data_IF_581216967996
#
_entry.id   IF_581216967996
#
_cell.length_a   1.000
_cell.length_b   1.000
_cell.length_c   1.000
_cell.angle_alpha   90.00
_cell.angle_beta   90.00
_cell.angle_gamma   90.00
#
_symmetry.space_group_name_H-M   'P 1'
#
loop_
_entity.id
_entity.type
_entity.pdbx_description
1 polymer ?
#
# COMPACT_ATOMS: atom_id res chain seq x y z
N UNK A 1 8.69 -9.62 15.93
CA UNK A 1 8.10 -10.31 14.60
C UNK A 1 7.39 -9.60 13.56
N UNK A 2 8.34 -9.46 12.26
CA UNK A 2 8.08 -8.33 11.40
C UNK A 2 6.64 -8.75 11.03
N UNK A 3 5.46 -8.04 11.04
CA UNK A 3 4.11 -8.54 9.75
C UNK A 3 4.71 -8.60 8.59
N UNK A 4 4.64 -9.96 7.62
CA UNK A 4 4.56 -10.13 6.62
C UNK A 4 3.28 -9.65 6.02
N UNK A 5 3.25 -8.36 5.40
CA UNK A 5 2.46 -8.42 4.33
C UNK A 5 2.16 -9.37 3.35
N UNK A 6 1.05 -9.91 2.75
CA UNK A 6 0.37 -11.25 2.33
C UNK A 6 -0.75 -10.98 1.32
N UNK A 7 -0.68 -10.94 0.03
CA UNK A 7 -1.81 -11.07 -0.88
C UNK A 7 -2.79 -11.84 -0.95
N UNK A 8 -3.74 -11.64 -0.90
CA UNK A 8 -4.73 -13.15 -0.23
C UNK A 8 -5.96 -13.15 -1.99
N UNK A 9 -5.85 -13.84 -2.69
CA UNK A 9 -6.74 -14.24 -4.02
C UNK A 9 -7.90 -14.17 -3.31
N UNK A 10 -9.31 -12.98 -4.10
CA UNK A 10 -10.07 -12.90 -3.93
C UNK A 10 -10.98 -13.84 -5.02
N UNK A 11 -11.18 -14.94 -4.49
CA UNK A 11 -12.58 -15.83 -5.18
C UNK A 11 -14.22 -15.85 -4.51
N UNK A 12 -14.62 -14.46 -4.07
CA UNK A 12 -15.81 -14.12 -3.73
C UNK A 12 -16.03 -14.07 -2.37
N UNK A 13 -14.41 -14.03 -1.96
CA UNK A 13 -15.26 -13.86 -0.19
C UNK A 13 -14.95 -12.26 0.34
N UNK A 14 -14.80 -10.97 -0.91
CA UNK A 14 -14.88 -9.58 -0.33
C UNK A 14 -15.51 -9.39 -2.16
N UNK A 15 -15.96 -8.00 -2.22
CA UNK A 15 -16.25 -7.13 -3.31
C UNK A 15 -15.65 -7.76 -4.36
N UNK A 16 -16.23 -8.25 -5.78
CA UNK A 16 -15.96 -8.08 -6.86
C UNK A 16 -15.02 -7.35 -7.75
N UNK A 17 -15.03 -6.52 -7.61
CA UNK A 17 -14.07 -5.23 -8.24
C UNK A 17 -12.98 -5.31 -7.48
N UNK A 18 -12.51 -6.16 -6.14
CA UNK A 18 -11.21 -6.91 -5.40
C UNK A 18 -10.38 -7.59 -6.69
N UNK A 19 -9.58 -8.40 -7.19
CA UNK A 19 -8.79 -9.42 -7.52
C UNK A 19 -8.19 -10.11 -6.30
N UNK A 20 -7.08 -8.78 -5.17
CA UNK A 20 -6.47 -9.59 -3.71
C UNK A 20 -6.93 -8.45 -2.63
N UNK A 21 -6.41 -8.74 -1.87
CA UNK A 21 -6.77 -8.26 -0.75
C UNK A 21 -5.42 -8.24 0.04
N UNK A 22 -4.96 -7.04 0.76
CA UNK A 22 -3.48 -7.36 2.03
C UNK A 22 -4.60 -6.69 3.17
N UNK A 23 -4.19 -7.06 3.74
CA UNK A 23 -4.08 -6.39 5.36
C UNK A 23 -2.46 -5.23 5.63
N UNK A 24 -2.28 -3.99 5.94
CA UNK A 24 -1.25 -3.26 6.44
C UNK A 24 -1.41 -2.48 7.48
N UNK A 25 -0.37 -1.69 7.52
CA UNK A 25 -0.67 -1.32 9.14
C UNK A 25 -1.59 0.12 9.56
N UNK A 26 -2.80 -0.40 9.82
CA UNK A 26 -4.28 0.62 10.02
C UNK A 26 -4.77 0.44 8.71
N UNK A 27 -4.48 -0.69 7.81
CA UNK A 27 -5.52 -0.36 6.19
C UNK A 27 -5.79 -1.83 5.67
N UNK A 28 -6.84 -2.03 5.10
CA UNK A 28 -6.87 -2.82 4.12
C UNK A 28 -6.64 -2.35 2.95
N UNK A 29 -6.24 -2.96 2.27
CA UNK A 29 -5.87 -2.45 0.61
C UNK A 29 -6.56 -3.95 -0.06
N UNK A 30 -7.65 -3.52 -1.30
CA UNK A 30 -8.02 -4.33 -2.23
C UNK A 30 -7.44 -3.74 -3.40
N UNK A 31 -6.53 -4.51 -4.26
CA UNK A 31 -6.02 -4.87 -5.62
C UNK A 31 -6.73 -5.02 -6.39
N UNK A 32 -7.95 -3.91 -7.46
CA UNK A 32 -8.63 -4.25 -8.81
C UNK A 32 -7.49 -3.53 -9.82
N UNK A 33 -8.51 -4.03 -11.05
CA UNK A 33 -8.28 -3.93 -12.69
C UNK A 33 -7.60 -2.75 -12.51
N UNK A 34 -8.39 -1.56 -12.36
CA UNK A 34 -8.10 -0.24 -12.58
C UNK A 34 -7.78 0.77 -11.42
N UNK A 35 -7.71 0.46 -10.24
CA UNK A 35 -7.42 0.96 -9.11
C UNK A 35 -6.78 -0.26 -7.88
N UNK A 36 -6.40 0.91 -6.94
CA UNK A 36 -6.16 0.29 -5.79
C UNK A 36 -7.34 0.85 -4.96
N UNK A 37 -7.95 -0.07 -3.60
CA UNK A 37 -8.41 0.81 -2.51
C UNK A 37 -7.80 0.85 -1.30
N UNK A 38 -7.82 1.58 -0.63
CA UNK A 38 -7.41 1.82 0.82
C UNK A 38 -8.46 2.03 1.84
N UNK A 39 -8.89 1.18 2.33
CA UNK A 39 -9.60 1.25 3.60
C UNK A 39 -9.33 1.19 5.08
N UNK A 40 -9.14 2.64 5.07
CA UNK A 40 -8.47 2.72 6.44
C UNK A 40 -9.53 2.49 7.78
N UNK A 41 -8.80 2.23 9.11
CA UNK A 41 -9.21 2.29 10.32
C UNK A 41 -8.82 3.11 11.05
N UNK A 42 -9.44 3.28 12.34
CA UNK A 42 -8.58 4.01 13.60
C UNK A 42 -7.95 2.59 14.51
N UNK A 43 -6.81 2.70 14.55
CA UNK A 43 -6.16 1.65 15.81
C UNK A 43 -6.84 1.27 16.48
N UNK A 44 -7.64 2.26 17.40
CA UNK A 44 -7.72 2.31 18.56
C UNK A 44 -9.39 0.98 18.46
N UNK A 45 -9.79 0.78 17.02
CA UNK A 45 -10.90 -0.07 16.86
C UNK A 45 -10.31 -1.35 17.50
N UNK A 46 -9.02 -1.65 17.04
CA UNK A 46 -8.66 -3.32 16.75
C UNK A 46 -8.66 -4.05 18.22
N UNK A 47 -8.17 -2.46 19.50
CA UNK A 47 -7.98 -3.24 20.93
C UNK A 47 -9.75 -3.89 21.54
N UNK A 48 -10.57 -3.42 21.24
CA UNK A 48 -11.73 -3.36 21.52
C UNK A 48 -12.56 -4.74 20.63
N UNK A 49 -12.26 -4.99 19.37
CA UNK A 49 -12.77 -6.43 18.67
C UNK A 49 -12.36 -7.26 19.11
N UNK A 50 -10.92 -7.44 19.92
CA UNK A 50 -10.10 -8.74 20.24
C UNK A 50 -10.92 -9.89 21.36
N UNK A 51 -10.61 -10.87 21.42
CA UNK A 51 -11.71 -11.43 22.84
C UNK A 51 -10.76 -11.03 24.05
N UNK A 52 -11.29 -10.39 24.87
CA UNK A 52 -11.04 -9.59 26.29
C UNK A 52 -10.13 -8.43 26.24
N UNK A 53 -11.19 -7.68 25.03
CA UNK A 53 -10.93 -6.14 25.35
C UNK A 53 -11.48 -5.76 26.16
N UNK A 54 -11.65 -4.52 26.54
CA UNK A 54 -12.46 -3.75 27.07
C UNK A 54 -13.67 -2.82 26.98
N UNK A 55 -14.78 -3.17 27.49
CA UNK A 55 -16.18 -3.02 27.14
C UNK A 55 -16.12 -1.77 26.74
N UNK A 56 -16.59 -1.05 25.65
CA UNK A 56 -16.74 -0.10 25.12
C UNK A 56 -17.61 1.18 25.86
N UNK A 57 -17.07 2.10 26.72
CA UNK A 57 -18.05 3.49 27.64
C UNK A 57 -19.52 3.28 26.32
N UNK A 58 -20.88 3.61 26.68
CA UNK A 58 -21.57 3.88 25.19
C UNK A 58 -21.36 4.29 24.62
N UNK A 59 -21.04 4.92 23.14
CA UNK A 59 -21.01 5.57 21.93
C UNK A 59 -19.29 6.21 22.19
N UNK A 60 -18.59 5.28 22.20
CA UNK A 60 -17.57 5.38 21.33
C UNK A 60 -17.65 5.90 19.79
N UNK A 61 -17.67 6.92 19.13
CA UNK A 61 -17.36 6.91 17.39
C UNK A 61 -15.99 6.20 17.33
N UNK A 62 -15.77 5.66 16.43
CA UNK A 62 -14.96 5.22 15.02
C UNK A 62 -14.76 5.72 14.20
N UNK A 63 -13.64 5.95 13.54
CA UNK A 63 -13.64 6.63 11.50
C UNK A 63 -13.09 5.34 11.24
N UNK A 64 -13.90 5.18 10.01
CA UNK A 64 -13.28 4.78 8.95
C UNK A 64 -13.39 5.46 7.54
N UNK A 65 -12.48 5.43 6.86
CA UNK A 65 -12.06 6.10 5.71
C UNK A 65 -11.75 5.54 4.22
N UNK A 66 -12.37 5.43 3.08
CA UNK A 66 -11.89 5.02 2.06
C UNK A 66 -11.90 5.71 1.28
N UNK A 67 -10.42 5.69 0.37
CA UNK A 67 -9.83 6.45 -0.65
C UNK A 67 -9.59 5.48 -1.86
N UNK A 68 -9.12 5.69 -3.33
CA UNK A 68 -8.95 4.99 -4.36
C UNK A 68 -7.75 5.51 -4.95
N UNK A 69 -6.97 4.77 -5.39
CA UNK A 69 -6.15 5.60 -6.58
C UNK A 69 -6.57 4.40 -7.64
N UNK A 70 -7.04 5.15 -8.78
CA UNK A 70 -7.26 5.31 -9.87
C UNK A 70 -6.26 4.82 -11.19
N UNK A 71 -5.88 3.95 -11.72
CA UNK A 71 -4.65 3.95 -12.50
C UNK A 71 -5.59 4.68 -14.31
N UNK A 72 -5.78 5.92 -14.28
CA UNK A 72 -6.31 6.61 -15.59
C UNK A 72 -5.91 6.22 -17.19
N UNK A 73 -7.03 5.79 -17.78
CA UNK A 73 -6.49 5.51 -19.28
C UNK A 73 -5.87 3.78 -19.31
N UNK A 74 -5.68 3.16 -18.01
CA UNK A 74 -5.29 1.84 -17.94
C UNK A 74 -5.13 1.68 -19.55
N UNK A 75 -4.99 -0.01 -19.30
CA UNK A 75 -5.63 -0.89 -19.67
C UNK A 75 -6.43 -2.22 -19.43
N UNK A 76 -7.24 -2.68 -20.20
CA UNK A 76 -8.20 -3.63 -19.73
C UNK A 76 -6.95 -5.19 -18.92
N UNK A 77 -7.10 -4.94 -18.05
CA UNK A 77 -6.30 -6.16 -17.45
C UNK A 77 -6.81 -7.14 -15.85
N UNK A 78 -5.86 -7.78 -15.73
CA UNK A 78 -6.31 -8.68 -14.42
C UNK A 78 -5.17 -8.85 -13.92
N UNK A 79 -5.26 -8.14 -12.42
CA UNK A 79 -3.57 -8.57 -12.02
C UNK A 79 -3.69 -10.14 -11.60
N UNK A 80 -2.47 -10.28 -10.91
CA UNK A 80 -1.98 -11.84 -11.29
C UNK A 80 -1.11 -11.72 -10.00
N UNK A 81 -1.37 -12.96 -8.81
CA UNK A 81 -0.05 -13.17 -7.83
C UNK A 81 0.88 -13.83 -8.46
N UNK A 82 2.17 -13.15 -7.68
CA UNK A 82 3.52 -14.54 -8.21
C UNK A 82 4.12 -14.70 -6.76
N UNK A 83 4.73 -15.58 -7.15
CA UNK A 83 5.50 -15.89 -5.65
C UNK A 83 4.52 -16.59 -4.87
N UNK A 84 3.74 -17.98 -5.43
CA UNK A 84 2.66 -18.23 -4.08
C UNK A 84 3.77 -18.85 -2.99
N UNK A 85 2.88 -18.73 -1.86
CA UNK A 85 3.32 -19.15 -0.60
C UNK A 85 2.83 -20.68 -0.36
N UNK A 86 3.53 -21.73 0.12
CA UNK A 86 3.02 -23.06 0.26
C UNK A 86 1.44 -23.45 1.02
N UNK A 87 1.22 -22.56 1.80
CA UNK A 87 0.28 -22.71 2.85
C UNK A 87 -1.13 -21.43 2.28
N UNK A 88 -2.62 -21.92 2.35
CA UNK A 88 -3.76 -21.47 1.60
C UNK A 88 -4.86 -20.96 2.94
N UNK A 89 -5.43 -20.18 2.53
CA UNK A 89 -6.73 -19.78 3.39
C UNK A 89 -7.91 -20.37 2.99
N UNK A 90 -8.84 -20.90 3.77
CA UNK A 90 -10.27 -21.35 3.46
C UNK A 90 -11.47 -20.15 4.25
N UNK A 91 -12.16 -19.95 3.80
CA UNK A 91 -13.01 -19.11 4.45
C UNK A 91 -14.56 -19.45 4.15
N UNK A 92 -15.50 -19.88 5.13
CA UNK A 92 -16.48 -20.11 5.64
C UNK A 92 -17.48 -19.06 5.87
N UNK A 93 -17.64 -17.93 5.39
CA UNK A 93 -18.49 -16.50 5.61
C UNK A 93 -19.90 -16.42 5.89
N UNK A 94 -20.53 -17.27 4.99
CA UNK A 94 -21.75 -17.58 5.26
C UNK A 94 -22.46 -19.03 5.31
N UNK A 95 -23.76 -19.23 5.71
CA UNK A 95 -24.17 -20.94 5.93
C UNK A 95 -24.35 -21.54 4.52
N UNK A 96 -24.08 -21.07 3.58
CA UNK A 96 -24.27 -21.28 2.43
C UNK A 96 -23.04 -21.22 1.65
N UNK A 97 -22.69 -23.27 1.37
CA UNK A 97 -21.64 -23.59 0.95
C UNK A 97 -21.08 -23.20 -0.27
N UNK A 98 -22.09 -22.78 -0.98
CA UNK A 98 -21.53 -22.18 -2.55
C UNK A 98 -21.01 -20.98 -2.33
N UNK A 99 -21.11 -20.61 -1.33
CA UNK A 99 -20.48 -18.92 -0.91
C UNK A 99 -19.04 -19.28 -0.51
N UNK A 100 -18.82 -20.36 0.32
CA UNK A 100 -17.36 -21.10 0.68
C UNK A 100 -16.25 -20.54 -0.55
N UNK A 101 -14.92 -20.30 -0.04
CA UNK A 101 -13.69 -19.98 -0.77
C UNK A 101 -12.65 -20.89 0.08
N UNK A 102 -12.37 -22.25 -0.93
CA UNK A 102 -11.66 -22.78 -0.30
C UNK A 102 -10.29 -23.02 -1.39
N UNK A 103 -8.71 -22.96 -0.86
CA UNK A 103 -8.03 -23.05 -0.98
C UNK A 103 -7.52 -21.83 -2.11
N UNK A 104 -7.60 -20.98 -1.17
CA UNK A 104 -7.53 -19.41 -1.58
C UNK A 104 -5.98 -19.32 -0.92
N UNK A 105 -5.34 -19.13 -2.84
CA UNK A 105 -4.11 -18.94 -3.04
C UNK A 105 -3.13 -17.38 -1.75
N UNK A 106 -2.05 -17.75 -1.89
CA UNK A 106 -1.55 -16.31 -0.62
C UNK A 106 -0.32 -15.96 -2.18
N UNK A 107 0.16 -14.78 -1.97
CA UNK A 107 1.46 -14.76 -2.76
C UNK A 107 2.64 -13.09 -2.00
N UNK A 108 3.58 -13.20 -2.11
CA UNK A 108 4.45 -12.34 -1.74
C UNK A 108 4.57 -11.19 -2.66
N UNK A 109 4.04 -11.05 -3.77
CA UNK A 109 3.73 -10.00 -4.87
C UNK A 109 1.73 -10.04 -5.63
N UNK A 110 1.90 -9.13 -6.24
CA UNK A 110 0.92 -8.51 -7.21
C UNK A 110 1.39 -8.32 -8.47
N UNK A 111 1.20 -8.36 -9.41
CA UNK A 111 1.99 -8.32 -10.53
C UNK A 111 0.43 -7.41 -11.55
N UNK A 112 0.94 -6.61 -12.18
CA UNK A 112 -0.37 -5.86 -13.00
C UNK A 112 0.89 -6.19 -14.70
N UNK A 113 0.84 -6.57 -15.31
CA UNK A 113 1.30 -6.89 -16.65
C UNK A 113 0.50 -6.29 -17.74
N UNK A 114 1.33 -5.13 -18.13
CA UNK A 114 1.33 -4.48 -19.22
C UNK A 114 0.04 -3.01 -18.92
N UNK A 115 -0.42 -3.10 -17.62
CA UNK A 115 -0.98 -2.01 -16.94
C UNK A 115 -1.01 -0.45 -17.85
N UNK A 116 0.05 -0.24 -18.67
CA UNK A 116 -0.45 0.37 -19.46
C UNK A 116 0.72 0.14 -20.74
N UNK A 117 0.61 0.36 -21.94
CA UNK A 117 1.27 -0.01 -23.14
C UNK A 117 3.13 0.38 -22.74
N UNK A 118 3.01 -1.14 -22.35
CA UNK A 118 4.85 -1.35 -22.22
C UNK A 118 4.93 -0.61 -20.79
N UNK A 119 4.00 -0.48 -19.87
CA UNK A 119 4.28 -0.10 -18.30
C UNK A 119 3.82 -1.19 -18.17
N UNK A 120 4.72 -2.23 -16.62
CA UNK A 120 4.03 -3.17 -15.59
C UNK A 120 4.29 -2.07 -14.42
N UNK A 121 3.44 -2.57 -13.22
CA UNK A 121 2.97 -1.99 -11.88
C UNK A 121 3.30 -3.31 -10.85
N UNK A 122 4.41 -3.75 -10.49
CA UNK A 122 4.41 -4.74 -9.51
C UNK A 122 4.34 -4.24 -8.21
N UNK A 123 3.51 -4.80 -7.26
CA UNK A 123 2.91 -4.41 -6.17
C UNK A 123 3.63 -5.56 -4.70
N UNK A 124 4.22 -5.28 -3.68
CA UNK A 124 5.28 -5.99 -2.92
C UNK A 124 5.95 -5.69 -1.53
N UNK A 125 6.29 -6.06 -0.45
CA UNK A 125 6.61 -5.79 0.15
C UNK A 125 7.96 -5.06 0.69
N UNK A 126 8.65 -4.17 0.25
CA UNK A 126 9.82 -3.45 0.99
C UNK A 126 9.94 -3.61 2.41
N UNK A 127 10.71 -4.26 3.23
CA UNK A 127 10.99 -4.20 4.57
C UNK A 127 9.75 -4.39 5.25
N UNK A 128 9.49 -3.24 5.93
CA UNK A 128 8.15 -2.91 6.91
C UNK A 128 7.11 -2.32 6.23
N UNK A 129 7.25 -2.18 4.59
CA UNK A 129 6.04 -0.96 4.52
C UNK A 129 5.70 -1.81 3.16
N UNK A 130 4.45 -1.44 2.45
CA UNK A 130 3.94 -1.31 1.13
C UNK A 130 5.11 -0.73 -0.11
N UNK A 131 5.51 -1.20 -1.25
CA UNK A 131 6.30 -0.82 -2.04
C UNK A 131 5.36 -1.20 -3.28
N UNK A 132 5.36 -0.51 -4.36
CA UNK A 132 5.11 -0.66 -5.60
C UNK A 132 5.76 0.14 -6.63
N UNK A 133 6.31 -0.50 -7.85
CA UNK A 133 7.54 -0.05 -8.53
C UNK A 133 6.44 0.31 -10.16
N UNK A 134 6.81 1.54 -10.55
CA UNK A 134 6.28 0.99 -12.10
C UNK A 134 7.12 0.56 -13.21
N UNK A 135 7.47 -0.49 -14.20
CA UNK A 135 8.24 -0.64 -14.94
C UNK A 135 8.34 -0.70 -16.07
N UNK A 136 9.05 0.50 -16.67
CA UNK A 136 8.46 1.17 -18.12
C UNK A 136 9.84 0.88 -19.29
N UNK A 137 9.26 -0.17 -20.09
CA UNK A 137 10.17 -0.52 -21.14
C UNK A 137 10.56 0.54 -22.01
N UNK A 138 11.76 -0.15 -22.55
CA UNK A 138 12.18 0.51 -23.51
C UNK A 138 10.87 1.25 -24.96
N UNK A 139 10.78 2.51 -25.10
CA UNK A 139 9.91 2.60 -25.72
C UNK A 139 8.93 3.12 -25.41
N UNK A 140 8.42 3.40 -24.07
CA UNK A 140 7.20 3.82 -23.78
C UNK A 140 7.27 4.96 -22.88
N UNK A 141 6.00 5.67 -22.44
CA UNK A 141 6.25 6.88 -22.07
C UNK A 141 5.96 6.82 -20.87
N UNK A 142 6.89 7.38 -19.58
CA UNK A 142 6.22 7.20 -18.58
C UNK A 142 4.93 8.72 -18.43
N UNK A 143 5.05 9.10 -19.02
CA UNK A 143 3.43 9.97 -18.96
C UNK A 143 2.41 9.63 -19.19
N UNK A 144 2.15 8.51 -19.41
CA UNK A 144 1.19 7.41 -19.53
C UNK A 144 0.39 7.09 -18.26
N UNK A 145 1.54 7.07 -17.38
CA UNK A 145 1.06 6.82 -15.74
C UNK A 145 0.68 8.17 -15.16
N UNK A 146 -1.07 7.75 -14.97
CA UNK A 146 -1.73 8.91 -14.34
C UNK A 146 -2.41 8.57 -13.81
N UNK A 147 -2.39 8.70 -12.13
CA UNK A 147 -2.85 8.42 -10.93
C UNK A 147 -4.34 9.48 -10.65
N UNK A 148 -5.45 9.36 -10.08
CA UNK A 148 -6.44 10.00 -9.63
C UNK A 148 -6.71 9.33 -8.25
N UNK A 149 -6.50 10.59 -7.54
CA UNK A 149 -7.01 9.99 -6.20
C UNK A 149 -8.53 10.63 -5.65
N UNK A 150 -9.50 9.37 -5.50
CA UNK A 150 -10.67 9.57 -5.35
C UNK A 150 -11.23 9.24 -3.55
N UNK A 151 -11.83 10.31 -2.82
CA UNK A 151 -12.93 9.85 -1.61
C UNK A 151 -11.75 11.23 -0.78
N UNK A 152 -10.28 10.51 -1.24
CA UNK A 152 -9.63 11.52 0.32
C UNK A 152 -10.39 13.03 0.50
N UNK A 153 -10.25 13.79 1.62
CA UNK A 153 -10.36 15.01 2.18
C UNK A 153 -9.39 15.89 1.42
N UNK A 154 -7.91 15.59 0.80
CA UNK A 154 -7.15 16.32 0.42
C UNK A 154 -6.04 16.10 0.03
N UNK A 155 -5.65 16.56 -0.60
CA UNK A 155 -4.58 15.76 -1.89
C UNK A 155 -3.78 17.11 -2.01
N UNK A 156 -2.15 16.50 -1.83
CA UNK A 156 -1.69 17.88 -2.10
C UNK A 156 0.17 17.42 -1.99
N UNK A 157 1.11 18.22 -2.59
CA UNK A 157 2.28 18.13 -2.47
C UNK A 157 3.16 18.89 -1.44
N UNK A 158 4.17 18.26 -0.60
CA UNK A 158 4.98 18.97 0.62
C UNK A 158 6.24 18.82 0.38
N UNK A 159 7.52 19.63 -0.07
CA UNK A 159 8.36 19.01 0.41
C UNK A 159 9.23 17.74 -0.77
N UNK A 160 8.85 17.66 -1.81
CA UNK A 160 8.18 16.35 -2.89
C UNK A 160 7.55 15.20 -2.85
N UNK A 161 7.03 15.27 -1.12
CA UNK A 161 6.04 14.19 -0.76
C UNK A 161 4.72 14.40 -1.28
N UNK A 162 4.05 13.05 -1.24
CA UNK A 162 2.55 13.29 -2.09
C UNK A 162 2.17 12.93 -0.76
N UNK A 163 1.33 14.12 -0.35
CA UNK A 163 0.64 14.28 1.19
C UNK A 163 -0.89 13.66 0.88
N UNK A 164 -1.88 12.57 1.14
CA UNK A 164 -3.56 12.32 1.11
C UNK A 164 -3.83 12.31 2.62
N UNK A 165 -4.53 13.59 2.99
CA UNK A 165 -5.23 14.03 4.31
C UNK A 165 -6.79 12.97 3.42
N UNK A 166 -6.79 11.89 5.17
CA UNK A 166 -8.26 11.72 5.40
C UNK A 166 -8.82 11.71 6.81
N UNK A 167 -10.49 11.28 7.19
CA UNK A 167 -10.55 11.76 8.50
C UNK A 167 -10.21 10.85 9.52
N UNK A 168 -9.26 10.03 8.94
CA UNK A 168 -8.45 8.52 9.76
C UNK A 168 -7.26 8.92 9.72
N UNK A 169 -6.41 9.25 9.17
CA UNK A 169 -5.05 9.67 9.22
C UNK A 169 -4.58 10.43 7.98
N UNK A 170 -3.33 10.41 8.10
CA UNK A 170 -2.40 11.08 6.66
C UNK A 170 -1.61 10.00 6.16
N UNK A 171 -2.04 9.44 4.61
CA UNK A 171 -1.09 8.43 4.26
C UNK A 171 0.26 9.76 3.53
N UNK A 172 1.14 9.42 3.27
CA UNK A 172 2.16 10.13 2.72
C UNK A 172 2.94 9.00 2.02
N UNK A 173 3.33 9.33 0.38
CA UNK A 173 4.36 8.91 -0.02
C UNK A 173 5.42 9.98 -0.54
N UNK A 174 6.63 9.50 -0.02
CA UNK A 174 7.73 9.90 -0.47
C UNK A 174 8.31 10.43 -2.19
N UNK A 175 9.10 11.45 -2.25
CA UNK A 175 9.17 11.65 -3.59
C UNK A 175 9.63 10.33 -4.35
N UNK A 176 9.14 10.44 -5.65
CA UNK A 176 9.86 9.01 -6.62
C UNK A 176 11.19 8.65 -6.56
N UNK A 177 12.02 7.48 -6.46
CA UNK A 177 13.09 7.23 -6.62
C UNK A 177 12.71 6.45 -7.82
N UNK A 178 13.51 7.04 -8.74
CA UNK A 178 13.56 6.64 -10.31
C UNK A 178 15.18 5.99 -10.72
N UNK A 179 15.25 4.97 -11.21
CA UNK A 179 16.90 4.71 -11.63
C UNK A 179 16.53 3.92 -13.05
N UNK A 180 17.76 3.50 -13.79
CA UNK A 180 17.85 2.78 -14.60
C UNK A 180 18.78 1.82 -13.80
N UNK A 181 19.18 0.30 -14.26
CA UNK A 181 20.29 -0.54 -14.42
C UNK A 181 20.73 -0.83 -15.69
N UNK A 182 22.37 -0.04 -16.04
CA UNK A 182 22.94 0.06 -17.15
C UNK A 182 24.17 -0.99 -16.25
N UNK A 183 25.12 -1.63 -17.69
CA UNK A 183 25.93 -2.28 -17.47
C UNK A 183 26.58 -3.08 -16.10
N UNK A 184 25.04 -3.55 -15.58
CA UNK A 184 25.62 -3.86 -13.79
C UNK A 184 25.73 -2.38 -12.65
N UNK A 185 25.03 -1.38 -12.93
CA UNK A 185 25.20 -0.22 -12.78
C UNK A 185 23.67 0.53 -12.62
N UNK A 186 23.41 1.39 -11.04
CA UNK A 186 22.17 1.56 -10.78
C UNK A 186 22.35 3.23 -11.18
N UNK A 187 21.70 3.78 -12.11
CA UNK A 187 22.24 5.48 -12.96
C UNK A 187 20.53 6.03 -12.37
N UNK A 188 21.04 6.72 -11.47
CA UNK A 188 19.55 7.40 -10.66
C UNK A 188 19.14 8.80 -11.57
N UNK A 189 17.97 8.71 -12.14
CA UNK A 189 17.10 9.71 -12.33
C UNK A 189 16.32 10.60 -11.81
N UNK A 190 16.48 11.86 -11.62
CA UNK A 190 15.82 13.00 -11.22
C UNK A 190 14.61 12.82 -11.45
N UNK A 191 13.65 12.78 -10.65
CA UNK A 191 12.19 12.39 -10.55
C UNK A 191 11.32 13.31 -9.08
N UNK A 192 10.22 13.26 -9.57
CA UNK A 192 9.36 14.40 -8.63
C UNK A 192 7.73 14.02 -9.43
N UNK A 193 6.84 14.02 -8.19
CA UNK A 193 5.23 14.60 -8.49
C UNK A 193 4.81 15.51 -9.15
N UNK A 194 4.04 15.60 -10.02
CA UNK A 194 3.40 16.56 -10.50
C UNK A 194 1.75 16.58 -9.95
N UNK A 195 1.28 17.18 -9.36
CA UNK A 195 -0.56 16.97 -9.15
C UNK A 195 -0.93 17.92 -9.89
N UNK A 196 -1.89 17.98 -10.27
CA UNK A 196 -2.70 18.81 -11.31
C UNK A 196 -4.23 18.40 -11.12
N UNK A 197 -5.35 19.17 -11.16
CA UNK A 197 -6.84 18.82 -10.52
C UNK A 197 -6.97 17.60 -10.19
N UNK A 198 -6.02 16.96 -9.16
CA UNK A 198 -6.12 15.65 -8.42
C UNK A 198 -5.83 14.28 -8.85
N UNK A 199 -4.95 14.50 -10.33
CA UNK A 199 -4.42 13.92 -10.84
C UNK A 199 -2.46 14.14 -10.24
N UNK A 200 -2.18 12.77 -9.94
CA UNK A 200 -0.61 12.90 -9.64
C UNK A 200 -0.47 11.94 -10.92
N UNK A 201 1.09 12.16 -11.19
CA UNK A 201 2.00 12.02 -12.80
C UNK A 201 3.09 12.15 -12.19
N UNK A 202 3.88 11.90 -13.10
CA UNK A 202 5.65 11.99 -12.80
C UNK A 202 6.28 13.49 -14.01
N UNK A 203 7.08 14.02 -13.10
CA UNK A 203 8.48 14.59 -14.00
C UNK A 203 9.44 13.43 -13.89
N UNK A 204 9.72 13.18 -15.16
CA UNK A 204 11.14 12.65 -15.22
C UNK A 204 12.49 13.17 -16.27
N UNK A 205 13.49 12.99 -15.15
CA UNK A 205 14.88 13.66 -15.68
C UNK A 205 15.33 13.03 -16.85
N UNK A 206 16.44 13.29 -18.22
CA UNK A 206 16.63 12.88 -18.51
C UNK A 206 17.23 11.82 -18.09
N UNK A 207 16.72 10.65 -19.39
CA UNK A 207 16.77 9.14 -19.03
C UNK A 207 17.64 8.56 -20.78
N UNK A 208 18.47 7.28 -20.65
CA UNK A 208 18.48 6.30 -21.97
C UNK A 208 17.35 5.42 -22.24
N UNK A 209 16.65 5.84 -23.19
CA UNK A 209 15.27 5.04 -23.67
C UNK A 209 15.34 4.07 -24.19
N UNK A 210 17.01 3.17 -24.34
CA UNK A 210 16.91 1.88 -24.96
C UNK A 210 17.06 1.34 -23.55
N UNK A 211 17.28 1.86 -22.13
CA UNK A 211 16.87 0.85 -20.97
C UNK A 211 15.48 0.52 -20.25
N UNK A 212 15.35 -0.02 -19.53
CA UNK A 212 14.16 -0.18 -18.80
C UNK A 212 14.39 0.94 -17.66
N UNK A 213 12.95 1.59 -17.04
CA UNK A 213 13.41 2.86 -16.33
C UNK A 213 12.30 2.18 -15.07
N UNK A 214 12.95 2.56 -13.84
CA UNK A 214 11.91 1.89 -13.11
C UNK A 214 11.76 2.67 -11.85
N UNK A 215 10.11 3.37 -11.53
CA UNK A 215 9.64 4.45 -10.74
C UNK A 215 9.13 3.52 -9.57
N UNK A 216 10.20 3.84 -8.33
CA UNK A 216 9.88 3.07 -7.27
C UNK A 216 9.22 4.46 -6.44
N UNK A 217 8.12 4.66 -5.86
CA UNK A 217 7.11 5.49 -4.83
C UNK A 217 7.40 4.52 -3.40
N UNK A 218 7.86 5.17 -2.57
CA UNK A 218 7.70 4.53 -1.33
C UNK A 218 6.38 5.38 -0.49
N UNK A 219 5.50 4.33 -0.04
CA UNK A 219 4.07 4.50 0.81
C UNK A 219 4.81 4.23 2.22
N UNK A 220 4.53 5.58 2.69
CA UNK A 220 4.65 5.61 4.29
C UNK A 220 3.10 5.89 4.91
N UNK A 221 2.86 4.93 5.62
CA UNK A 221 1.72 5.12 6.45
C UNK A 221 2.11 5.37 8.05
N UNK A 222 1.52 6.92 8.16
CA UNK A 222 2.07 7.45 9.39
C UNK A 222 0.20 7.03 10.44
N UNK A 223 1.07 6.04 11.19
CA UNK A 223 -0.10 5.85 12.28
C UNK A 223 1.15 5.60 13.51
N UNK A 224 0.89 6.36 14.89
CA UNK A 224 1.33 6.23 15.62
C UNK A 224 2.13 5.09 16.37
N UNK A 225 3.16 4.60 16.05
CA UNK A 225 4.30 3.65 16.84
C UNK A 225 4.36 2.60 15.76
N UNK A 226 3.36 2.74 14.86
CA UNK A 226 3.23 1.08 14.46
C UNK A 226 2.85 0.20 15.05
N UNK A 227 2.25 0.33 16.57
CA UNK A 227 1.82 -0.59 17.57
C UNK A 227 0.53 -1.39 17.03
N UNK A 228 0.54 -2.49 16.87
CA UNK A 228 -0.84 -3.18 16.64
C UNK A 228 -2.01 -3.14 18.23
N UNK A 229 -1.21 -2.65 19.07
CA UNK A 229 -1.57 -3.00 20.64
C UNK A 229 -1.30 -1.41 21.31
N UNK A 230 -2.45 -1.13 22.34
CA UNK A 230 -1.46 0.24 23.00
C UNK A 230 -0.97 0.08 23.56
N UNK A 231 0.21 1.02 22.95
CA UNK A 231 1.81 1.46 23.49
C UNK A 231 1.97 2.84 24.59
N UNK A 232 2.33 2.32 25.67
CA UNK A 232 2.58 3.50 26.36
C UNK A 232 4.05 4.13 26.55
N UNK A 233 3.95 5.18 25.79
CA UNK A 233 5.80 5.25 25.96
C UNK A 233 5.90 6.11 27.11
N UNK A 234 7.36 5.61 27.82
CA UNK A 234 7.91 5.47 29.14
C UNK A 234 9.09 6.57 29.32
N UNK A 235 9.66 6.15 27.77
CA UNK A 235 11.26 6.64 27.78
C UNK A 235 11.01 6.73 26.03
N UNK A 236 12.11 8.25 25.88
CA UNK A 236 12.62 8.41 24.55
C UNK A 236 14.10 8.71 24.52
N UNK A 237 15.20 8.69 24.30
CA UNK A 237 16.39 8.77 24.34
C UNK A 237 16.53 8.52 22.17
N UNK A 238 18.06 9.60 21.92
CA UNK A 238 18.50 9.47 20.92
C UNK A 238 19.54 8.73 21.03
N UNK A 239 20.81 8.03 19.85
CA UNK A 239 21.96 7.38 19.85
C UNK A 239 22.89 8.62 19.07
N UNK A 240 23.92 8.28 19.11
CA UNK A 240 25.06 9.01 18.92
C UNK A 240 24.94 9.33 16.99
N UNK A 241 24.05 8.62 16.26
CA UNK A 241 23.81 8.57 14.79
C UNK A 241 22.19 9.43 14.62
N UNK A 242 21.55 9.78 15.83
CA UNK A 242 20.26 10.58 15.68
C UNK A 242 19.38 9.83 15.78
N UNK A 243 19.31 8.31 16.27
CA UNK A 243 18.48 7.93 16.01
C UNK A 243 17.84 7.90 17.10
N UNK A 244 15.90 7.78 16.55
CA UNK A 244 15.01 7.46 18.06
C UNK A 244 15.27 6.71 18.70
N UNK A 245 15.51 5.99 19.74
CA UNK A 245 15.00 5.22 20.70
C UNK A 245 14.00 5.41 21.69
N UNK A 246 12.86 4.97 21.29
CA UNK A 246 11.71 4.72 21.99
C UNK A 246 11.45 3.79 23.31
N UNK A 247 11.40 3.60 24.53
CA UNK A 247 10.50 2.66 25.37
C UNK A 247 9.59 2.41 25.47
N UNK A 248 8.58 1.37 24.97
CA UNK A 248 7.39 1.39 25.37
C UNK A 248 6.45 -0.30 26.06
N UNK A 249 5.68 0.34 26.61
CA UNK A 249 5.10 -1.33 27.24
C UNK A 249 3.92 -1.65 26.19
N UNK A 250 3.98 -2.54 25.97
CA UNK A 250 3.07 -3.18 25.11
C UNK A 250 2.06 -4.09 25.58
N UNK A 251 0.80 -3.86 25.90
CA UNK A 251 -0.39 -4.75 26.61
C UNK A 251 -0.91 -6.40 26.09
N UNK A 252 -0.41 -6.51 24.80
CA UNK A 252 -0.95 -7.81 24.06
C UNK A 252 0.36 -7.90 23.01
N UNK A 253 -0.24 -9.36 22.01
CA UNK A 253 0.68 -9.67 21.05
C UNK A 253 0.64 -8.65 20.10
N UNK A 254 2.09 -8.51 19.47
CA UNK A 254 2.73 -7.22 18.11
C UNK A 254 2.72 -5.98 18.54
N UNK A 255 4.27 -5.82 18.30
CA UNK A 255 4.98 -4.65 18.93
C UNK A 255 4.32 -3.52 18.63
#
# INVERSE_FOLDING_TARGET
>A
MNSQITFIENLGQWDDRAAFRSEINGAFLYLGEDRITYNLYEPALLDHIHPGGKELEPRTEFWWHAYEVRFLHCNAITPSGIKPKSHFHNYYLDRNPEKWAEGVKLYDKVDYDNLYDGIDMIIYQGGNSLKYDFIVEPGADPKDIQLNIDGADEVRLVNGELVITTKVNTVTESEPYTYQFIAGKIINIESSYILKNGIVSFKIGDYNPAYKLIIDPELILSTGTGSTSSNFGFTATYDQDENLIAGGNVFSNGF
#
